data_IF_919570501187
#
_entry.id   IF_919570501187
#
_cell.length_a   1.000
_cell.length_b   1.000
_cell.length_c   1.000
_cell.angle_alpha   90.00
_cell.angle_beta   90.00
_cell.angle_gamma   90.00
#
_symmetry.space_group_name_H-M   'P 1'
#
loop_
_entity.id
_entity.type
_entity.pdbx_description
1 polymer ?
#
# COMPACT_ATOMS: atom_id res chain seq x y z
N UNK A 1 -4.66 6.23 18.52
CA UNK A 1 -4.26 6.52 17.75
C UNK A 1 -3.08 7.43 17.48
N UNK A 2 -2.02 7.41 17.25
CA UNK A 2 -1.34 7.96 17.49
C UNK A 2 -0.66 8.60 16.13
N UNK A 3 0.16 9.65 15.76
CA UNK A 3 0.34 9.81 14.22
C UNK A 3 2.07 10.36 14.82
N UNK A 4 3.06 9.66 13.81
CA UNK A 4 3.91 10.36 13.79
C UNK A 4 4.89 10.87 12.19
N UNK A 5 6.21 11.53 12.13
CA UNK A 5 6.68 12.07 11.02
C UNK A 5 7.05 10.67 10.49
N UNK A 6 7.43 10.25 9.14
CA UNK A 6 7.56 8.92 8.95
C UNK A 6 8.94 8.88 9.22
N UNK A 7 9.90 10.09 8.78
CA UNK A 7 10.90 9.88 9.00
C UNK A 7 11.86 10.55 10.26
N UNK A 8 10.49 10.81 11.36
CA UNK A 8 11.56 11.49 12.36
C UNK A 8 11.56 12.91 12.27
N UNK A 9 13.48 13.15 13.03
CA UNK A 9 13.77 13.88 12.85
C UNK A 9 14.87 13.97 11.87
N UNK A 10 14.96 12.52 10.51
CA UNK A 10 15.77 12.58 10.24
C UNK A 10 15.14 13.25 8.54
N UNK A 11 16.04 13.74 7.69
CA UNK A 11 15.89 14.71 6.42
C UNK A 11 15.10 13.23 6.01
N UNK A 12 14.08 13.85 5.25
CA UNK A 12 13.11 13.29 3.93
C UNK A 12 13.94 13.00 2.77
N UNK A 13 14.02 11.93 2.46
CA UNK A 13 14.89 11.79 1.16
C UNK A 13 14.56 13.00 -0.18
N UNK A 14 15.15 12.87 -0.54
CA UNK A 14 14.37 13.49 -2.65
C UNK A 14 13.73 14.93 -2.42
N UNK A 15 13.52 15.58 -1.67
CA UNK A 15 12.85 16.70 -1.40
C UNK A 15 13.60 17.92 -1.31
N UNK A 16 13.25 18.94 -1.95
CA UNK A 16 13.57 20.15 -2.31
C UNK A 16 12.56 21.47 -0.82
N UNK A 17 13.38 21.93 -0.40
CA UNK A 17 12.96 23.27 -0.19
C UNK A 17 11.71 23.90 -0.66
N UNK A 18 11.19 24.11 0.22
CA UNK A 18 9.38 24.61 -0.63
C UNK A 18 8.41 24.77 0.70
N UNK A 19 7.16 25.66 0.32
CA UNK A 19 6.10 25.87 1.39
C UNK A 19 5.25 24.68 1.60
N UNK A 20 5.24 24.20 2.78
CA UNK A 20 4.15 23.68 2.86
C UNK A 20 2.94 23.88 2.53
N UNK A 21 2.29 23.44 1.61
CA UNK A 21 0.94 23.52 1.14
C UNK A 21 -0.04 22.77 1.00
N UNK A 22 0.48 21.69 2.32
CA UNK A 22 -0.96 20.70 2.56
C UNK A 22 -2.28 21.45 3.15
N UNK A 23 -2.99 20.56 2.52
CA UNK A 23 -4.39 20.87 2.60
C UNK A 23 -5.59 19.83 2.93
N UNK A 24 -6.52 20.02 3.82
CA UNK A 24 -7.42 18.78 3.98
C UNK A 24 -8.53 19.13 4.29
N UNK A 25 -9.77 18.74 3.25
CA UNK A 25 -11.17 18.72 3.96
C UNK A 25 -11.91 17.58 4.27
N UNK A 26 -11.76 18.75 5.66
CA UNK A 26 -12.45 17.77 7.41
C UNK A 26 -11.63 17.00 7.51
N UNK A 27 -10.37 16.35 7.01
CA UNK A 27 -9.56 14.91 7.35
C UNK A 27 -9.68 13.78 6.12
N UNK A 28 -10.63 14.12 5.12
CA UNK A 28 -11.29 12.99 4.31
C UNK A 28 -10.40 13.20 3.35
N UNK A 29 -10.09 14.52 2.50
CA UNK A 29 -9.08 14.36 1.48
C UNK A 29 -8.42 15.29 1.32
N UNK A 30 -7.20 14.75 1.53
CA UNK A 30 -5.38 15.99 1.96
C UNK A 30 -4.73 15.99 0.51
N UNK A 31 -4.43 17.13 0.52
CA UNK A 31 -3.64 17.48 -0.76
C UNK A 31 -2.25 17.98 -0.58
N UNK A 32 -1.32 17.93 -1.47
CA UNK A 32 -0.18 18.84 -0.98
C UNK A 32 0.84 17.76 -0.09
N UNK A 33 0.50 16.78 0.20
CA UNK A 33 1.51 16.57 1.67
C UNK A 33 2.87 16.32 0.94
N UNK A 34 3.66 16.77 1.33
CA UNK A 34 5.26 17.59 1.38
C UNK A 34 5.93 16.60 2.19
N UNK A 35 5.42 16.31 3.76
CA UNK A 35 5.33 15.73 4.64
C UNK A 35 4.88 14.26 5.48
N UNK A 36 5.65 13.32 5.15
CA UNK A 36 4.92 12.09 4.87
C UNK A 36 4.64 11.92 6.61
N UNK A 37 3.43 11.09 6.80
CA UNK A 37 3.10 11.06 8.14
C UNK A 37 2.52 9.53 8.63
N UNK A 38 2.98 8.58 9.14
CA UNK A 38 2.33 7.11 10.04
C UNK A 38 1.36 7.74 10.96
N UNK A 39 0.00 7.32 10.55
CA UNK A 39 -1.20 6.97 11.41
C UNK A 39 -0.57 5.31 12.33
N UNK A 40 -0.70 5.42 13.45
CA UNK A 40 -0.62 4.28 14.23
C UNK A 40 -1.86 3.74 14.83
N UNK A 41 -2.34 2.56 14.68
CA UNK A 41 -3.51 1.96 15.39
C UNK A 41 -3.29 0.34 15.61
N UNK A 42 -3.17 0.29 16.86
CA UNK A 42 -3.56 -1.13 17.45
C UNK A 42 -4.54 -1.77 18.34
N UNK A 43 -4.72 -2.78 17.70
CA UNK A 43 -6.28 -3.23 18.40
C UNK A 43 -5.91 -3.84 19.81
N UNK A 44 -6.94 -3.79 20.96
CA UNK A 44 -7.06 -4.12 22.14
C UNK A 44 -6.30 -5.73 22.35
N UNK A 45 -5.69 -5.35 23.34
CA UNK A 45 -4.45 -6.44 23.98
C UNK A 45 -5.12 -7.47 23.83
N UNK A 46 -6.01 -7.87 24.30
CA UNK A 46 -6.84 -8.85 24.20
C UNK A 46 -7.55 -10.05 22.93
N UNK A 47 -7.55 -9.27 21.91
CA UNK A 47 -7.66 -9.27 20.27
C UNK A 47 -6.39 -9.48 19.27
N UNK A 48 -5.22 -8.64 19.98
CA UNK A 48 -4.50 -9.01 18.86
C UNK A 48 -4.02 -10.36 18.23
N UNK A 49 -3.73 -10.33 16.88
CA UNK A 49 -3.10 -11.47 16.21
C UNK A 49 -1.61 -11.65 16.32
N UNK A 50 -0.88 -10.14 16.57
CA UNK A 50 0.23 -10.28 16.23
C UNK A 50 0.33 -9.63 14.85
N UNK A 51 -0.13 -9.70 13.58
CA UNK A 51 -0.32 -9.45 12.22
C UNK A 51 -0.61 -7.86 12.42
N UNK A 52 0.52 -7.32 11.15
CA UNK A 52 0.29 -5.81 10.84
C UNK A 52 -0.36 -5.55 9.64
N UNK A 53 -0.77 -4.47 9.39
CA UNK A 53 -0.93 -4.21 7.24
C UNK A 53 -0.37 -2.60 7.83
N UNK A 54 0.43 -2.03 6.59
CA UNK A 54 0.53 -0.78 6.30
C UNK A 54 -0.86 -0.25 4.96
N UNK A 55 -0.97 0.50 4.88
CA UNK A 55 -2.33 1.16 4.51
C UNK A 55 -1.95 2.36 3.70
N UNK A 56 -1.64 2.36 2.11
CA UNK A 56 -1.95 3.50 1.37
C UNK A 56 -3.24 3.53 0.48
N UNK A 57 -3.71 4.63 1.13
CA UNK A 57 -5.50 5.36 0.24
C UNK A 57 -4.89 5.91 -0.86
N UNK A 58 -5.45 5.63 -1.62
CA UNK A 58 -5.69 6.34 -2.87
C UNK A 58 -6.23 7.44 -3.24
N UNK A 59 -6.50 8.01 -4.41
CA UNK A 59 -6.69 9.51 -4.69
C UNK A 59 -5.82 9.92 -5.76
N UNK A 60 -5.70 9.37 -6.98
CA UNK A 60 -4.98 9.46 -8.44
C UNK A 60 -3.55 10.19 -8.32
N UNK A 61 -2.85 10.61 -6.98
CA UNK A 61 -1.93 10.76 -6.77
C UNK A 61 -2.18 12.79 -7.02
N UNK A 62 -3.42 12.82 -6.95
CA UNK A 62 -3.69 14.01 -6.75
C UNK A 62 -3.98 14.39 -5.62
N UNK A 63 -4.37 13.25 -4.83
CA UNK A 63 -4.52 13.80 -2.90
C UNK A 63 -4.35 12.23 -3.00
N UNK A 64 -5.18 11.96 -1.39
CA UNK A 64 -5.13 10.99 -0.40
C UNK A 64 -6.53 10.85 0.19
N UNK A 65 -7.98 9.64 -0.35
CA UNK A 65 -9.14 9.32 0.10
C UNK A 65 -9.06 8.88 1.65
N UNK A 66 -8.03 10.06 2.68
CA UNK A 66 -7.45 9.19 3.58
C UNK A 66 -8.62 9.20 4.71
N UNK A 67 -9.59 9.58 4.88
CA UNK A 67 -10.49 8.62 5.65
C UNK A 67 -10.89 7.62 5.00
N UNK A 68 -11.73 8.08 4.09
CA UNK A 68 -12.09 6.34 3.47
C UNK A 68 -11.41 4.97 3.38
N UNK A 69 -10.45 5.35 2.84
CA UNK A 69 -9.22 4.35 2.49
C UNK A 69 -8.25 4.02 3.48
N UNK A 70 -7.99 5.19 4.31
CA UNK A 70 -7.37 5.10 5.60
C UNK A 70 -7.81 4.65 6.81
N UNK A 71 -8.55 6.17 7.22
CA UNK A 71 -8.97 6.13 8.83
C UNK A 71 -10.17 4.85 8.83
N UNK A 72 -10.87 4.66 8.10
CA UNK A 72 -11.58 4.13 8.20
C UNK A 72 -11.50 2.40 7.61
N UNK A 73 -10.61 1.91 6.70
CA UNK A 73 -9.92 1.08 7.28
C UNK A 73 -9.14 0.52 8.22
N UNK A 74 -8.19 1.16 8.66
CA UNK A 74 -7.75 0.73 10.02
C UNK A 74 -8.45 0.65 11.16
N UNK A 75 -9.41 1.19 11.42
CA UNK A 75 -10.74 0.89 12.33
C UNK A 75 -11.37 -0.49 11.95
N UNK A 76 -11.19 -1.23 11.13
CA UNK A 76 -11.87 -2.56 10.42
C UNK A 76 -10.98 -2.97 10.64
N UNK A 77 -9.74 -2.84 10.49
CA UNK A 77 -8.62 -3.81 10.93
C UNK A 77 -8.20 -4.16 12.03
N UNK A 78 -8.32 -3.26 13.15
CA UNK A 78 -8.05 -3.39 14.47
C UNK A 78 -9.46 -4.33 15.34
N UNK A 79 -10.54 -3.72 14.85
CA UNK A 79 -11.43 -4.76 15.20
C UNK A 79 -11.32 -6.35 15.14
N UNK A 80 -10.48 -6.53 14.03
CA UNK A 80 -9.97 -8.17 13.01
C UNK A 80 -8.97 -8.60 14.16
N UNK A 81 -8.13 -7.64 14.89
CA UNK A 81 -7.21 -7.81 16.09
C UNK A 81 -5.74 -7.45 15.00
N UNK A 82 -5.75 -7.12 13.93
CA UNK A 82 -4.56 -6.41 13.18
C UNK A 82 -4.68 -5.17 13.52
N UNK A 83 -3.07 -5.03 13.45
CA UNK A 83 -2.69 -3.54 13.41
C UNK A 83 -2.34 -3.06 12.66
N UNK A 84 -2.72 -1.37 12.40
CA UNK A 84 -2.73 -0.55 10.90
C UNK A 84 -2.09 0.68 11.19
N UNK A 85 -1.70 0.77 9.65
CA UNK A 85 -0.51 2.06 9.78
C UNK A 85 -0.93 2.78 8.51
N UNK A 86 -1.80 3.15 8.69
CA UNK A 86 -2.27 4.59 8.01
C UNK A 86 -0.58 5.14 7.60
N UNK A 87 -0.21 5.46 6.07
CA UNK A 87 0.91 6.18 5.47
C UNK A 87 -0.05 7.35 4.51
N UNK A 88 0.24 8.87 5.21
CA UNK A 88 -0.14 10.34 4.59
C UNK A 88 1.12 10.47 3.90
N UNK A 89 1.79 9.67 2.31
CA UNK A 89 2.62 9.59 1.55
C UNK A 89 2.79 10.98 0.96
N UNK A 90 3.76 11.24 0.62
CA UNK A 90 4.11 12.53 -0.09
C UNK A 90 3.18 12.49 -1.64
N UNK A 91 2.55 13.61 -1.79
CA UNK A 91 1.44 13.49 -3.42
C UNK A 91 3.29 13.98 -4.21
N UNK A 92 2.86 13.52 -5.50
CA UNK A 92 4.08 13.87 -6.66
C UNK A 92 3.97 15.47 -6.79
N UNK A 93 4.98 15.73 -6.81
CA UNK A 93 5.10 17.25 -6.71
C UNK A 93 6.63 17.70 -7.65
N UNK A 94 6.56 18.82 -8.00
CA UNK A 94 8.31 18.91 -9.07
C UNK A 94 8.67 20.59 -8.01
N UNK A 95 7.73 20.44 -6.93
CA UNK A 95 7.99 21.66 -6.10
C UNK A 95 8.65 21.55 -4.78
N UNK A 96 8.23 20.14 -4.85
CA UNK A 96 8.57 19.83 -3.04
C UNK A 96 9.42 18.43 -3.34
N UNK A 97 9.93 17.75 -4.65
CA UNK A 97 10.83 16.82 -4.68
C UNK A 97 11.72 17.16 -5.86
N UNK A 98 13.16 16.27 -5.98
CA UNK A 98 13.74 16.21 -6.60
C UNK A 98 13.27 15.45 -8.05
N UNK A 99 12.81 14.26 -7.83
CA UNK A 99 12.08 13.60 -8.70
C UNK A 99 10.96 12.95 -7.78
N UNK A 100 10.10 13.93 -8.26
CA UNK A 100 8.56 13.34 -7.74
C UNK A 100 7.88 11.94 -7.67
N UNK A 101 8.51 11.11 -8.70
CA UNK A 101 8.27 9.51 -9.15
C UNK A 101 8.38 9.30 -7.98
N UNK A 102 9.35 8.97 -7.92
CA UNK A 102 10.24 8.46 -6.57
C UNK A 102 9.35 8.46 -4.90
N UNK A 103 9.19 9.72 -4.49
CA UNK A 103 8.30 9.98 -3.09
C UNK A 103 7.99 8.77 -2.32
N UNK A 104 6.61 8.86 -3.41
CA UNK A 104 5.36 7.38 -2.87
C UNK A 104 6.41 6.58 -2.51
N UNK A 105 7.37 5.68 -3.50
CA UNK A 105 7.74 4.58 -3.23
C UNK A 105 9.17 4.97 -1.87
N UNK A 106 9.55 6.02 -1.96
CA UNK A 106 10.59 5.75 -0.93
C UNK A 106 9.88 6.02 0.71
N UNK A 107 8.23 6.15 0.71
CA UNK A 107 7.39 6.68 1.72
C UNK A 107 7.29 5.40 2.46
N UNK A 108 6.36 4.61 1.08
CA UNK A 108 6.34 3.08 1.11
C UNK A 108 7.51 2.18 1.52
N UNK A 109 8.57 2.08 1.67
CA UNK A 109 9.35 1.33 1.86
C UNK A 109 9.94 2.01 3.46
N UNK A 110 9.76 3.10 3.88
CA UNK A 110 10.11 3.96 5.31
C UNK A 110 8.99 3.46 5.94
N UNK A 111 8.00 3.42 5.58
CA UNK A 111 6.78 2.63 5.87
C UNK A 111 7.06 1.18 6.78
N UNK A 112 7.24 0.26 5.74
CA UNK A 112 7.33 -0.81 6.22
C UNK A 112 9.03 -0.83 7.36
N UNK A 113 9.94 -0.10 7.07
CA UNK A 113 10.88 -0.22 7.81
C UNK A 113 10.17 0.45 9.24
N UNK A 114 9.73 1.75 9.41
CA UNK A 114 9.03 1.59 10.41
C UNK A 114 7.94 0.60 11.39
N UNK A 115 7.15 0.19 10.45
CA UNK A 115 6.42 -0.72 10.93
C UNK A 115 7.31 -2.11 11.73
N UNK A 116 8.40 -2.51 11.02
CA UNK A 116 9.11 -3.69 11.33
C UNK A 116 10.19 -3.32 12.69
N UNK A 117 10.37 -2.16 12.79
CA UNK A 117 11.45 -1.71 14.00
C UNK A 117 10.77 -1.27 15.13
N UNK A 118 9.47 -1.26 14.98
CA UNK A 118 8.55 -0.82 16.13
C UNK A 118 7.66 -2.05 16.55
N UNK A 119 8.24 -3.38 15.74
CA UNK A 119 7.19 -4.64 15.72
C UNK A 119 7.29 -5.25 17.45
N UNK A 120 8.42 -5.40 18.16
CA UNK A 120 8.38 -5.66 19.41
C UNK A 120 7.89 -4.92 20.38
N UNK A 121 8.00 -3.37 20.44
CA UNK A 121 7.07 -2.25 21.22
C UNK A 121 4.95 -2.89 20.96
N UNK A 122 4.88 -3.01 20.00
CA UNK A 122 3.44 -2.88 19.82
C UNK A 122 2.63 -4.60 19.76
N UNK A 123 4.04 -5.29 20.37
CA UNK A 123 3.71 -6.80 20.42
C UNK A 123 3.20 -7.61 18.61
N UNK A 124 3.87 -7.49 17.56
CA UNK A 124 4.02 -7.54 16.30
C UNK A 124 5.11 -8.79 16.13
N UNK A 125 4.35 -9.70 15.31
CA UNK A 125 5.62 -10.63 14.48
C UNK A 125 5.82 -9.79 13.52
N UNK A 126 7.30 -9.82 13.52
CA UNK A 126 7.83 -8.73 12.43
C UNK A 126 7.65 -9.51 10.96
N UNK A 127 7.59 -10.62 10.85
CA UNK A 127 7.25 -11.74 9.68
C UNK A 127 5.87 -11.82 9.35
N UNK A 128 5.03 -10.65 10.00
CA UNK A 128 3.71 -11.18 9.45
C UNK A 128 3.10 -9.34 9.58
N UNK A 129 3.52 -8.47 8.95
CA UNK A 129 3.59 -7.11 8.35
C UNK A 129 3.36 -7.47 6.47
N UNK A 130 1.95 -7.03 6.63
CA UNK A 130 1.63 -7.26 5.25
C UNK A 130 1.49 -5.61 5.03
N UNK A 131 1.01 -5.17 3.35
CA UNK A 131 0.40 -4.02 2.49
C UNK A 131 -0.69 -4.06 2.07
N UNK A 132 -1.52 -3.17 1.99
CA UNK A 132 -2.98 -2.87 1.56
C UNK A 132 -2.45 -1.12 0.64
N UNK A 133 -3.51 -1.35 -0.34
CA UNK A 133 -3.38 -0.41 -1.35
C UNK A 133 -4.54 -0.39 -2.16
N UNK A 134 -5.16 1.31 -2.08
CA UNK A 134 -6.75 1.07 -2.88
C UNK A 134 -6.42 2.06 -4.25
N UNK A 135 -6.71 1.92 -5.25
CA UNK A 135 -6.59 2.70 -6.77
C UNK A 135 -5.22 3.00 -6.55
N UNK A 136 -4.59 4.60 -6.68
CA UNK A 136 -3.40 4.68 -6.95
C UNK A 136 -2.32 4.47 -5.31
N UNK A 137 -2.99 4.44 -4.66
CA UNK A 137 -2.18 4.00 -3.19
C UNK A 137 -1.99 2.17 -4.01
N UNK A 138 -2.86 1.40 -4.75
CA UNK A 138 -2.35 -0.44 -5.33
C UNK A 138 -1.38 0.79 -5.60
N UNK A 139 -1.03 1.03 -6.50
CA UNK A 139 0.59 1.44 -7.59
C UNK A 139 1.31 1.74 -6.59
N UNK A 140 1.02 2.47 -5.71
CA UNK A 140 2.50 2.84 -4.14
C UNK A 140 2.49 0.77 -3.56
N UNK A 141 1.37 0.43 -3.32
CA UNK A 141 1.84 -1.03 -2.69
C UNK A 141 2.27 -1.82 -3.71
N UNK A 142 1.90 -1.86 -4.56
CA UNK A 142 2.30 -3.01 -5.67
C UNK A 142 3.94 -2.79 -6.59
N UNK A 143 4.47 -1.46 -6.19
CA UNK A 143 5.66 -0.63 -6.52
C UNK A 143 6.61 -1.27 -5.17
N UNK A 144 5.96 -1.02 -4.03
CA UNK A 144 6.86 -1.58 -2.95
C UNK A 144 7.03 -2.97 -3.37
N UNK A 145 6.13 -3.85 -3.33
CA UNK A 145 5.94 -5.33 -3.54
C UNK A 145 6.98 -5.79 -4.85
N UNK A 146 7.30 -5.03 -5.55
CA UNK A 146 8.17 -5.44 -6.89
C UNK A 146 9.47 -4.72 -6.82
N UNK A 147 10.08 -3.83 -5.77
CA UNK A 147 11.12 -2.66 -5.83
C UNK A 147 11.47 -3.24 -4.23
N UNK A 148 10.92 -3.86 -3.68
CA UNK A 148 11.38 -3.65 -2.24
C UNK A 148 13.52 -4.41 -1.88
N UNK A 149 13.59 -5.38 -3.23
CA UNK A 149 15.40 -5.66 -2.84
C UNK A 149 16.01 -4.62 -2.93
N UNK A 150 15.77 -3.35 -3.89
CA UNK A 150 16.48 -2.43 -3.57
C UNK A 150 15.98 -1.05 -2.85
N UNK A 151 16.72 -0.72 -1.59
CA UNK A 151 16.34 -0.02 -0.92
C UNK A 151 16.50 2.01 -1.64
N UNK A 152 15.43 2.22 -1.38
CA UNK A 152 15.67 3.87 -2.11
C UNK A 152 15.14 4.78 -0.61
N UNK A 153 15.39 4.35 0.17
CA UNK A 153 15.42 4.84 1.79
C UNK A 153 16.83 4.66 2.27
N UNK A 154 17.00 4.99 3.11
CA UNK A 154 18.28 4.90 4.02
C UNK A 154 18.09 3.62 4.96
N UNK A 155 18.65 2.50 5.22
CA UNK A 155 18.24 1.52 5.65
C UNK A 155 19.65 1.10 6.30
N UNK A 156 20.27 1.62 7.61
CA UNK A 156 21.65 0.72 7.55
C UNK A 156 21.77 0.04 8.69
N UNK A 157 20.49 -0.63 9.13
CA UNK A 157 20.30 -2.10 9.81
C UNK A 157 19.38 -3.22 8.30
N UNK A 158 19.76 -2.59 7.65
CA UNK A 158 19.51 -3.96 6.72
C UNK A 158 17.58 -4.53 6.96
N UNK A 159 17.03 -3.41 7.25
CA UNK A 159 15.72 -3.80 7.72
C UNK A 159 15.08 -5.02 6.07
N UNK A 160 14.31 -5.71 6.58
CA UNK A 160 13.64 -6.22 5.12
C UNK A 160 12.57 -5.35 4.57
N UNK A 161 12.46 -4.44 3.56
CA UNK A 161 11.45 -4.18 3.28
C UNK A 161 10.39 -4.30 2.46
N UNK A 162 10.52 -6.04 2.33
CA UNK A 162 9.15 -6.76 1.40
C UNK A 162 8.30 -6.68 2.74
N UNK A 163 7.03 -6.91 2.07
CA UNK A 163 5.32 -7.05 2.68
C UNK A 163 6.11 -8.64 2.82
N UNK A 164 5.23 -8.80 3.95
CA UNK A 164 4.65 -10.75 3.78
C UNK A 164 3.62 -10.81 3.30
N UNK A 165 2.45 -10.13 3.00
CA UNK A 165 1.03 -10.24 2.13
C UNK A 165 0.99 -8.82 1.27
N UNK A 166 0.50 -9.23 0.33
CA UNK A 166 -0.01 -7.62 -0.38
C UNK A 166 -1.50 -8.01 -0.91
N UNK A 167 -2.07 -6.69 -0.50
CA UNK A 167 -3.83 -6.92 -0.66
C UNK A 167 -4.03 -5.56 -1.11
N UNK A 168 -4.27 -5.86 -2.68
CA UNK A 168 -4.79 -4.92 -3.95
C UNK A 168 -6.48 -4.55 -3.95
N UNK A 169 -6.87 -3.16 -3.92
CA UNK A 169 -8.16 -3.07 -4.15
C UNK A 169 -8.27 -2.13 -4.85
N UNK A 170 -9.11 -2.44 -6.03
CA UNK A 170 -9.32 -1.89 -7.18
C UNK A 170 -7.85 -0.82 -7.49
N UNK A 171 -6.60 -1.45 -7.62
CA UNK A 171 -5.29 -0.69 -7.76
C UNK A 171 -4.93 -0.36 -9.12
N UNK A 172 -4.58 0.80 -9.34
CA UNK A 172 -3.36 1.15 -10.52
C UNK A 172 -2.37 0.35 -10.34
N UNK A 173 -2.03 -0.13 -11.54
CA UNK A 173 -0.73 -1.01 -11.59
C UNK A 173 0.12 -0.95 -13.13
N UNK A 174 -0.76 -1.02 -14.06
CA UNK A 174 0.15 -0.49 -15.07
C UNK A 174 0.64 0.66 -15.45
N UNK A 175 1.31 1.69 -15.76
CA UNK A 175 1.77 2.74 -16.47
C UNK A 175 1.85 2.96 -17.99
N UNK A 176 1.44 1.80 -18.64
CA UNK A 176 0.91 1.78 -20.03
C UNK A 176 -0.02 2.51 -20.58
N UNK A 177 -0.30 3.51 -21.74
CA UNK A 177 -1.36 4.24 -21.52
C UNK A 177 -2.84 3.00 -21.90
N UNK A 178 -2.70 2.00 -22.80
CA UNK A 178 -3.98 1.20 -22.92
C UNK A 178 -4.83 0.68 -21.76
N UNK A 179 -3.91 0.76 -20.60
CA UNK A 179 -4.92 0.42 -19.52
C UNK A 179 -4.67 1.28 -18.24
N UNK A 180 -4.08 2.04 -18.17
CA UNK A 180 -3.51 2.58 -16.88
C UNK A 180 -4.46 3.75 -17.16
N UNK A 181 -4.65 4.31 -15.24
CA UNK A 181 -4.72 5.62 -15.04
C UNK A 181 -4.69 6.62 -15.71
N UNK A 182 -5.09 7.29 -16.38
CA UNK A 182 -3.99 8.43 -17.12
C UNK A 182 -4.01 9.22 -16.43
N UNK A 183 -4.59 9.91 -15.28
CA UNK A 183 -4.17 10.79 -14.32
C UNK A 183 -3.68 10.84 -13.07
N UNK A 184 -3.57 9.52 -12.88
CA UNK A 184 -2.37 8.90 -11.97
C UNK A 184 -0.71 8.42 -12.88
N UNK A 185 -0.82 8.40 -13.92
CA UNK A 185 0.30 8.25 -14.51
C UNK A 185 1.04 9.97 -14.81
N UNK A 186 -0.06 10.34 -15.08
CA UNK A 186 0.61 12.25 -15.56
C UNK A 186 0.89 12.87 -14.25
N UNK A 187 0.36 12.89 -13.03
CA UNK A 187 0.45 13.29 -12.00
C UNK A 187 2.03 12.60 -10.82
N UNK A 188 2.10 11.11 -11.34
CA UNK A 188 3.57 10.40 -11.07
C UNK A 188 4.24 10.44 -12.04
N UNK A 189 4.41 10.17 -13.12
CA UNK A 189 5.38 10.63 -14.18
C UNK A 189 5.40 11.71 -15.54
N UNK A 190 4.19 12.90 -15.78
CA UNK A 190 4.33 13.97 -16.00
C UNK A 190 3.91 13.49 -17.22
N UNK A 191 3.40 14.35 -18.23
CA UNK A 191 2.92 14.32 -19.34
C UNK A 191 3.42 13.58 -20.34
N UNK A 192 5.05 13.97 -20.75
CA UNK A 192 5.50 13.34 -21.73
C UNK A 192 6.79 12.30 -20.97
N UNK A 193 6.49 11.22 -20.02
CA UNK A 193 7.09 9.73 -19.32
C UNK A 193 8.21 9.02 -20.46
N UNK A 194 9.79 9.19 -20.37
CA UNK A 194 10.31 8.15 -21.28
C UNK A 194 9.60 6.94 -21.00
N UNK A 195 10.16 5.73 -22.23
CA UNK A 195 10.07 4.27 -22.07
C UNK A 195 10.26 3.89 -20.60
N UNK A 196 11.40 4.03 -20.29
CA UNK A 196 11.96 3.80 -18.90
C UNK A 196 11.40 3.77 -17.79
N UNK A 197 10.78 4.77 -17.87
CA UNK A 197 9.86 5.31 -16.67
C UNK A 197 8.63 4.80 -16.11
N UNK A 198 8.12 4.57 -17.53
CA UNK A 198 6.74 3.89 -17.99
C UNK A 198 7.28 2.27 -17.68
N UNK A 199 8.13 1.46 -17.94
CA UNK A 199 8.65 0.69 -17.35
C UNK A 199 8.80 0.27 -15.89
N UNK A 200 9.83 1.17 -15.83
CA UNK A 200 10.22 1.29 -13.87
C UNK A 200 8.89 1.33 -13.07
N UNK A 201 7.79 1.45 -13.41
CA UNK A 201 6.32 2.07 -12.78
C UNK A 201 5.32 0.89 -13.08
N UNK A 202 6.00 0.39 -14.08
CA UNK A 202 4.56 -0.81 -14.31
C UNK A 202 4.61 -1.89 -13.84
N UNK A 203 4.55 -2.13 -12.59
CA UNK A 203 4.40 -3.32 -11.21
C UNK A 203 4.58 -4.49 -12.18
N UNK A 204 3.30 -5.24 -12.81
CA UNK A 204 3.43 -6.34 -13.35
C UNK A 204 4.72 -6.78 -14.36
N UNK A 205 5.61 -5.85 -14.79
CA UNK A 205 6.96 -6.06 -15.26
C UNK A 205 8.10 -6.31 -14.25
N UNK A 206 7.96 -6.50 -13.34
CA UNK A 206 9.21 -6.55 -11.98
C UNK A 206 8.25 -7.62 -10.72
N UNK A 207 7.72 -8.44 -11.47
CA UNK A 207 6.82 -9.39 -10.39
C UNK A 207 8.22 -10.21 -10.68
N UNK A 208 8.54 -11.11 -9.79
CA UNK A 208 9.68 -12.28 -9.33
C UNK A 208 9.14 -13.11 -8.23
N UNK A 209 9.64 -14.39 -8.51
CA UNK A 209 9.28 -15.63 -7.36
C UNK A 209 9.10 -14.77 -5.97
N UNK A 210 10.24 -13.62 -5.74
CA UNK A 210 10.48 -13.05 -4.31
C UNK A 210 8.85 -12.29 -3.95
N UNK A 211 8.14 -11.89 -4.91
CA UNK A 211 7.09 -11.18 -5.09
C UNK A 211 6.07 -11.54 -3.29
N UNK A 212 5.52 -10.57 -2.69
CA UNK A 212 4.87 -11.38 -1.81
C UNK A 212 3.13 -12.54 -2.23
N UNK A 213 2.80 -12.97 -1.80
CA UNK A 213 1.53 -13.81 -1.73
C UNK A 213 0.46 -12.42 -1.75
N UNK A 214 -0.66 -12.68 -3.13
CA UNK A 214 -1.08 -11.27 -3.05
C UNK A 214 -2.81 -12.09 -3.27
N UNK A 215 -3.69 -10.71 -2.89
CA UNK A 215 -5.07 -10.74 -3.25
C UNK A 215 -5.38 -9.52 -3.78
N UNK A 216 -5.86 -9.79 -4.96
CA UNK A 216 -7.02 -8.55 -5.75
C UNK A 216 -7.98 -8.91 -5.38
N UNK A 217 -8.65 -7.46 -5.52
CA UNK A 217 -10.43 -7.13 -5.31
C UNK A 217 -10.69 -6.56 -6.57
N UNK A 218 -11.15 -6.65 -7.96
CA UNK A 218 -11.57 -5.59 -8.67
C UNK A 218 -12.82 -5.50 -9.05
N UNK A 219 -13.47 -4.73 -9.33
CA UNK A 219 -14.79 -4.48 -10.62
C UNK A 219 -15.11 -4.86 -11.70
N UNK A 220 -15.88 -5.85 -13.02
CA UNK A 220 -15.38 -5.24 -14.12
C UNK A 220 -15.87 -4.55 -14.25
N UNK A 221 -17.12 -3.99 -13.86
CA UNK A 221 -17.30 -2.03 -14.42
C UNK A 221 -17.02 -1.11 -13.97
N UNK A 222 -15.72 -0.99 -13.04
CA UNK A 222 -14.57 0.13 -13.05
C UNK A 222 -14.34 0.96 -14.11
N UNK A 223 -15.46 2.14 -13.84
CA UNK A 223 -14.64 3.09 -15.40
C UNK A 223 -13.79 4.31 -15.37
N UNK A 224 -13.27 3.48 -13.53
CA UNK A 224 -11.94 5.34 -13.28
C UNK A 224 -10.23 4.33 -13.38
N UNK A 225 -10.69 2.91 -13.19
CA UNK A 225 -9.28 2.11 -13.37
C UNK A 225 -10.13 0.64 -13.80
N UNK A 226 -9.62 1.04 -15.10
CA UNK A 226 -9.77 -0.76 -16.07
C UNK A 226 -9.19 -1.70 -14.78
N UNK A 227 -10.30 -2.87 -15.32
CA UNK A 227 -9.63 -4.13 -14.73
C UNK A 227 -8.92 -4.94 -15.11
N UNK A 228 -8.16 -4.51 -15.94
CA UNK A 228 -7.05 -5.17 -16.56
C UNK A 228 -5.99 -5.01 -15.98
N UNK A 229 -5.53 -3.58 -14.93
CA UNK A 229 -4.98 -3.45 -13.87
C UNK A 229 -4.59 -4.44 -12.85
N UNK A 230 -5.89 -5.17 -12.58
CA UNK A 230 -5.77 -6.30 -11.72
C UNK A 230 -5.23 -7.59 -12.41
N UNK A 231 -5.82 -7.38 -13.46
CA UNK A 231 -5.91 -8.61 -14.16
C UNK A 231 -4.46 -9.06 -14.88
N UNK A 232 -3.50 -8.10 -15.07
CA UNK A 232 -2.00 -8.45 -15.54
C UNK A 232 -1.38 -8.29 -14.95
N UNK A 233 -1.51 -7.98 -13.57
CA UNK A 233 -1.07 -8.41 -12.09
C UNK A 233 -1.24 -9.73 -11.67
N UNK A 234 -2.44 -9.90 -11.69
CA UNK A 234 -2.44 -11.07 -11.10
C UNK A 234 -1.66 -12.60 -12.27
N UNK A 235 -1.71 -11.93 -13.56
CA UNK A 235 -1.07 -13.03 -14.69
C UNK A 235 0.40 -13.10 -14.49
N UNK A 236 1.24 -12.18 -14.36
CA UNK A 236 2.38 -11.91 -13.88
C UNK A 236 3.13 -12.55 -12.49
N UNK A 237 2.05 -12.76 -11.47
CA UNK A 237 2.22 -13.34 -10.12
C UNK A 237 2.14 -14.81 -10.53
N UNK A 238 1.11 -15.23 -11.31
CA UNK A 238 0.55 -16.63 -11.37
C UNK A 238 1.83 -17.08 -12.64
N UNK A 239 2.42 -16.59 -13.14
CA UNK A 239 3.65 -16.33 -13.95
C UNK A 239 5.20 -16.86 -13.38
N UNK A 240 4.83 -16.26 -12.21
CA UNK A 240 6.15 -16.13 -11.60
C UNK A 240 6.18 -17.34 -10.37
N UNK A 241 5.18 -18.12 -10.22
CA UNK A 241 4.76 -18.95 -9.70
C UNK A 241 4.41 -18.39 -7.82
N UNK A 242 4.09 -16.90 -7.82
CA UNK A 242 3.54 -16.43 -6.68
C UNK A 242 2.25 -16.62 -6.56
N UNK A 243 2.15 -16.95 -5.50
CA UNK A 243 0.44 -17.22 -4.50
C UNK A 243 -0.16 -16.27 -4.50
N UNK A 244 -1.09 -16.11 -5.13
CA UNK A 244 -2.09 -15.52 -5.93
C UNK A 244 -3.75 -15.89 -6.03
N UNK A 245 -4.54 -14.94 -5.19
CA UNK A 245 -6.42 -14.86 -5.49
C UNK A 245 -6.60 -13.54 -6.20
N UNK A 246 -7.91 -13.76 -7.06
CA UNK A 246 -8.13 -12.51 -7.36
C UNK A 246 -10.10 -12.60 -7.24
N UNK A 247 -10.49 -11.58 -6.73
CA UNK A 247 -12.20 -11.29 -6.19
C UNK A 247 -12.49 -10.66 -7.44
N UNK A 248 -12.82 -11.00 -8.91
CA UNK A 248 -13.59 -9.87 -9.75
C UNK A 248 -15.23 -9.90 -9.41
N UNK A 249 -14.88 -8.54 -8.98
CA UNK A 249 -16.72 -8.63 -8.80
C UNK A 249 -17.67 -8.17 -9.97
N UNK A 250 -18.31 -8.53 -10.60
CA UNK A 250 -19.48 -8.16 -11.65
C UNK A 250 -20.08 -6.96 -11.87
N UNK A 251 -20.17 -5.92 -10.60
CA UNK A 251 -20.84 -4.88 -10.15
C UNK A 251 -19.96 -4.28 -8.69
N UNK A 252 -19.65 -3.16 -9.21
CA UNK A 252 -19.31 -2.17 -7.83
C UNK A 252 -18.54 -0.92 -7.84
N UNK A 253 -18.50 -0.86 -9.62
CA UNK A 253 -17.58 0.20 -9.76
C UNK A 253 -16.52 1.02 -8.93
N UNK A 254 -15.46 1.85 -9.34
CA UNK A 254 -14.43 2.66 -8.51
C UNK A 254 -15.17 2.20 -7.30
N UNK A 255 -13.94 2.14 -6.06
CA UNK A 255 -14.40 2.63 -4.54
C UNK A 255 -15.41 1.86 -4.17
N UNK A 256 -15.85 0.72 -4.34
CA UNK A 256 -17.04 -0.22 -3.89
C UNK A 256 -18.21 0.41 -3.19
N UNK A 257 -18.34 1.59 -3.66
CA UNK A 257 -19.34 2.60 -2.90
C UNK A 257 -20.75 1.95 -2.74
N UNK A 258 -20.90 1.16 -3.98
CA UNK A 258 -22.40 0.70 -4.27
C UNK A 258 -22.50 -0.93 -3.63
N UNK A 259 -21.34 -1.56 -2.98
CA UNK A 259 -21.55 -2.58 -2.60
C UNK A 259 -21.32 -2.66 -1.46
N UNK A 260 -21.73 -3.24 -0.76
CA UNK A 260 -21.70 -3.67 0.87
C UNK A 260 -20.72 -3.69 1.37
N UNK A 261 -20.15 -3.34 2.56
CA UNK A 261 -18.72 -3.61 2.86
C UNK A 261 -18.15 -4.73 3.53
N UNK A 262 -19.07 -5.27 4.23
CA UNK A 262 -18.79 -6.53 4.25
C UNK A 262 -18.57 -7.83 3.31
N UNK A 263 -18.70 -7.15 2.57
CA UNK A 263 -18.68 -8.67 0.94
C UNK A 263 -17.28 -8.37 0.71
N UNK A 264 -17.04 -7.57 0.71
CA UNK A 264 -15.41 -7.22 0.36
C UNK A 264 -14.16 -6.66 0.96
N UNK A 265 -14.73 -6.60 2.23
CA UNK A 265 -13.80 -6.51 3.51
C UNK A 265 -13.50 -7.78 4.03
N UNK A 266 -15.21 -8.54 4.07
CA UNK A 266 -14.63 -9.75 4.61
C UNK A 266 -13.51 -10.81 4.42
N UNK A 267 -13.54 -10.38 2.27
CA UNK A 267 -13.01 -11.57 1.89
C UNK A 267 -11.17 -11.13 2.24
N UNK A 268 -10.79 -9.90 2.24
CA UNK A 268 -9.53 -9.97 3.00
C UNK A 268 -9.13 -10.72 4.33
N UNK A 269 -10.20 -10.33 5.09
CA UNK A 269 -9.76 -11.34 6.60
C UNK A 269 -9.99 -12.35 6.51
N UNK A 270 -11.00 -13.03 5.69
CA UNK A 270 -11.19 -14.58 4.64
C UNK A 270 -9.30 -15.06 4.57
N UNK A 271 -9.18 -14.39 3.98
CA UNK A 271 -7.91 -14.41 3.00
C UNK A 271 -6.89 -14.61 3.94
N UNK A 272 -6.83 -13.43 5.18
CA UNK A 272 -5.64 -13.27 5.73
C UNK A 272 -5.40 -14.61 6.65
N UNK A 273 -6.96 -15.23 7.26
CA UNK A 273 -7.17 -15.91 8.23
C UNK A 273 -6.83 -17.30 7.73
N UNK A 274 -7.31 -17.42 6.46
CA UNK A 274 -6.85 -18.78 5.17
C UNK A 274 -5.09 -19.16 5.10
N UNK A 275 -4.56 -17.72 4.52
CA UNK A 275 -3.42 -17.57 4.32
C UNK A 275 -2.84 -17.93 6.28
N UNK A 276 -2.99 -18.21 7.16
CA UNK A 276 -2.12 -18.08 7.84
C UNK A 276 -1.84 -16.92 8.68
N UNK A 277 -1.74 -15.55 8.18
CA UNK A 277 -1.48 -14.46 8.55
C UNK A 277 -1.98 -14.35 9.97
N UNK A 278 -3.17 -14.55 10.19
CA UNK A 278 -3.71 -14.10 11.59
C UNK A 278 -3.46 -14.76 12.64
N UNK A 279 -3.13 -16.28 12.56
CA UNK A 279 -3.19 -17.46 13.46
C UNK A 279 -1.75 -16.82 14.20
N UNK A 280 -1.85 -16.74 15.54
CA UNK A 280 -0.43 -16.90 16.27
C UNK A 280 0.46 -18.49 15.65
N UNK A 281 1.94 -17.93 15.13
CA UNK A 281 2.20 -19.13 15.04
C UNK A 281 2.62 -20.10 16.05
N UNK A 282 2.28 -21.46 16.47
CA UNK A 282 2.63 -22.18 17.42
C UNK A 282 4.10 -22.52 17.85
N UNK A 283 4.26 -21.79 19.02
CA UNK A 283 5.64 -21.68 19.77
C UNK A 283 6.01 -23.35 19.39
N UNK A 284 7.24 -23.55 18.55
CA UNK A 284 8.01 -24.75 18.43
C UNK A 284 8.71 -25.00 19.36
N UNK A 285 8.39 -24.32 20.49
CA UNK A 285 9.02 -24.89 21.61
C UNK A 285 8.61 -25.73 22.57
N UNK A 286 7.31 -26.63 22.36
CA UNK A 286 6.40 -27.62 22.87
C UNK A 286 6.33 -28.87 21.86
N UNK A 287 7.64 -29.29 21.17
CA UNK A 287 7.54 -30.89 20.64
C UNK A 287 8.59 -31.52 21.54
N UNK A 288 8.07 -32.67 21.69
CA UNK A 288 8.77 -33.49 23.32
C UNK A 288 10.02 -34.23 22.78
#
# INVERSE_FOLDING_TARGET
MQSVPLYGDAAIPNSKAGPDEESSTNGSWIKNVSRPVIQVYLPAKARATGAGIVIFPGGGYAGLTFDFEGTQQANFFIDHGIAAFVVKYRIPSDRTMIDKSMGPLQDAQQAMRFARQHAAEWNLDPRRIGAIGFSAGGHVASTLATHFDKPYVDNPNHVDLRPDFLVLVYPVISMDAKITHMDSRKALLGTDPSDSQIRFFSSELHVTKDTPPTLILHAADDRLVDVDNGIVFFEALRRAGVSVEARLFQKGQHGFFLMPRDRWQGTIVDWLATSGWLSPRANKSNLP
#
